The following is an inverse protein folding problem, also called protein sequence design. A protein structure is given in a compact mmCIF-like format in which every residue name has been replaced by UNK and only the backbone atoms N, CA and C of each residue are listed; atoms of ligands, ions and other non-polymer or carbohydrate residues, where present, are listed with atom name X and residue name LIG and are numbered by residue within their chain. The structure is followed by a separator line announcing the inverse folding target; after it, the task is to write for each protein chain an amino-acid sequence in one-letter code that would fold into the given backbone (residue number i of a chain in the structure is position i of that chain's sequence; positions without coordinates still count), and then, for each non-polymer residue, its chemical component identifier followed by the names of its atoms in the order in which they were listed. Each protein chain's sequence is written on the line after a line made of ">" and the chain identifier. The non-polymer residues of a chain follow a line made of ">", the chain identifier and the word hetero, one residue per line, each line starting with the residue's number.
data_IF_259885228292
#
_entry.id   IF_259885228292
#
_cell.length_a   1.000
_cell.length_b   1.000
_cell.length_c   1.000
_cell.angle_alpha   90.00
_cell.angle_beta   90.00
_cell.angle_gamma   90.00
#
_symmetry.space_group_name_H-M   'P 1'
#
loop_
_entity.id
_entity.type
_entity.pdbx_description
1 polymer ?
#
# COMPACT_ATOMS: atom_id res chain seq x y z
N UNK A 1 32.27 -4.64 18.95
CA UNK A 1 31.01 -5.58 18.88
C UNK A 1 29.82 -4.82 18.55
N UNK A 2 29.61 -4.63 17.16
CA UNK A 2 28.58 -3.63 17.12
C UNK A 2 27.21 -3.56 17.28
N UNK A 3 26.16 -4.13 17.99
CA UNK A 3 25.51 -3.48 18.20
C UNK A 3 24.70 -2.60 17.43
N UNK A 4 24.24 -2.93 16.52
CA UNK A 4 23.88 -1.91 15.69
C UNK A 4 21.91 -2.34 15.86
N UNK A 5 21.59 -1.50 16.87
CA UNK A 5 20.54 -1.61 17.66
C UNK A 5 19.48 -0.85 16.58
N UNK A 6 18.75 -1.45 16.13
CA UNK A 6 17.97 -0.97 14.84
C UNK A 6 16.71 0.11 15.57
N UNK A 7 16.54 1.20 15.57
CA UNK A 7 15.36 1.79 16.31
C UNK A 7 14.22 0.71 16.31
N UNK A 8 13.36 1.15 17.15
CA UNK A 8 11.83 0.06 17.13
C UNK A 8 11.10 1.17 16.23
N UNK A 9 10.90 0.91 15.18
CA UNK A 9 9.56 0.69 14.27
C UNK A 9 8.50 2.05 14.63
N UNK A 10 8.98 2.79 15.79
CA UNK A 10 8.08 4.24 16.53
C UNK A 10 7.29 4.98 15.33
N UNK A 11 6.55 4.50 14.74
CA UNK A 11 5.19 5.27 14.28
C UNK A 11 5.28 5.82 12.73
N UNK A 12 4.85 5.16 11.64
CA UNK A 12 4.82 6.18 10.50
C UNK A 12 4.03 7.40 10.78
N UNK A 13 5.43 8.73 10.41
CA UNK A 13 5.68 9.66 10.12
C UNK A 13 4.53 10.28 9.41
N UNK A 14 3.67 10.74 9.68
CA UNK A 14 1.93 11.25 8.89
C UNK A 14 2.70 12.33 7.99
N UNK A 15 3.85 13.63 8.72
CA UNK A 15 4.48 14.50 7.43
C UNK A 15 4.95 13.91 6.27
N UNK A 16 5.08 12.26 6.43
CA UNK A 16 6.25 11.52 5.39
C UNK A 16 5.00 11.40 4.23
N UNK A 17 3.67 10.99 4.87
CA UNK A 17 2.12 10.35 3.84
C UNK A 17 2.36 11.58 3.27
N UNK A 18 1.91 12.70 4.06
CA UNK A 18 1.39 14.14 3.18
C UNK A 18 2.00 14.56 1.90
N UNK A 19 3.12 14.29 1.89
CA UNK A 19 4.11 14.78 0.71
C UNK A 19 4.16 13.21 -0.94
N UNK A 20 3.55 12.38 -0.57
CA UNK A 20 3.57 11.35 -1.19
C UNK A 20 2.33 11.42 -2.25
N UNK A 21 2.39 11.10 -3.44
CA UNK A 21 1.71 10.95 -4.35
C UNK A 21 0.20 10.31 -4.21
N UNK A 22 -0.67 10.77 -4.44
CA UNK A 22 -1.99 10.37 -4.18
C UNK A 22 -1.79 8.97 -4.83
N UNK A 23 -1.83 8.63 -5.44
CA UNK A 23 -1.64 6.87 -6.34
C UNK A 23 -1.03 5.73 -5.76
N UNK A 24 -0.25 6.19 -4.27
CA UNK A 24 0.74 5.77 -3.57
C UNK A 24 -0.17 5.00 -2.30
N UNK A 25 -1.01 5.53 -2.21
CA UNK A 25 -2.15 5.86 -1.17
C UNK A 25 -3.59 5.24 -1.31
N UNK A 26 -3.81 3.80 -0.97
CA UNK A 26 -4.99 2.74 -0.30
C UNK A 26 -5.97 3.44 -0.46
N UNK A 27 -6.86 3.94 -0.85
CA UNK A 27 -8.26 4.06 -1.29
C UNK A 27 -8.93 3.40 -0.22
N UNK A 28 -8.76 2.31 0.48
CA UNK A 28 -9.58 1.50 1.30
C UNK A 28 -8.91 2.14 2.87
N UNK A 29 -7.29 1.84 3.11
CA UNK A 29 -7.21 2.25 4.53
C UNK A 29 -6.72 3.79 4.56
N UNK A 30 -5.95 4.64 3.33
CA UNK A 30 -5.92 5.82 3.27
C UNK A 30 -4.43 6.56 3.94
N UNK A 31 -3.80 4.71 3.67
CA UNK A 31 -2.34 4.67 4.06
C UNK A 31 -1.31 4.66 3.17
N UNK A 32 -0.44 4.92 2.64
CA UNK A 32 0.45 4.23 2.35
C UNK A 32 0.26 2.84 1.43
N UNK A 33 0.76 2.56 1.05
CA UNK A 33 0.99 0.48 0.76
C UNK A 33 1.97 0.23 0.94
N UNK A 34 2.39 -0.79 2.18
CA UNK A 34 3.42 -1.27 2.50
C UNK A 34 3.52 -2.91 0.84
N UNK A 35 2.51 -3.38 0.65
CA UNK A 35 2.19 -4.19 0.11
C UNK A 35 0.86 -4.52 -1.09
N UNK A 36 1.34 -3.38 -2.19
CA UNK A 36 0.95 -3.14 -2.88
C UNK A 36 -0.08 -4.12 -3.89
N UNK A 37 -1.12 -4.69 -3.86
CA UNK A 37 -1.71 -5.38 -5.42
C UNK A 37 -2.88 -5.31 -5.63
N UNK A 38 -2.86 -5.20 -7.25
CA UNK A 38 -3.45 -4.89 -8.27
C UNK A 38 -4.13 -5.44 -8.34
N UNK A 39 -5.90 -4.89 -8.75
CA UNK A 39 -7.35 -5.86 -9.36
C UNK A 39 -7.00 -5.99 -10.80
N UNK A 40 -7.87 -6.80 -11.64
CA UNK A 40 -8.11 -6.43 -13.26
C UNK A 40 -8.69 -5.48 -13.39
N UNK A 41 -9.36 -5.09 -12.79
CA UNK A 41 -9.31 -3.41 -12.96
C UNK A 41 -8.48 -2.37 -12.97
N UNK A 42 -7.09 -2.66 -13.05
CA UNK A 42 -5.68 -1.65 -12.39
C UNK A 42 -5.93 -0.70 -11.72
N UNK A 43 -6.86 -1.34 -10.28
CA UNK A 43 -7.04 -0.37 -9.23
C UNK A 43 -5.53 -0.93 -8.53
N UNK A 44 -4.94 -0.49 -7.10
CA UNK A 44 -4.38 -0.94 -6.35
C UNK A 44 -5.09 -0.74 -5.14
N UNK A 45 -4.49 -1.63 -4.17
CA UNK A 45 -4.79 -1.46 -2.83
C UNK A 45 -3.83 -1.76 -1.93
N UNK A 46 -3.70 -1.57 -0.43
CA UNK A 46 -3.01 -2.56 0.67
C UNK A 46 -3.98 -3.90 0.66
N UNK A 47 -2.77 -4.90 0.44
CA UNK A 47 -3.44 -6.27 0.66
C UNK A 47 -4.36 -6.53 1.25
N UNK A 48 -3.62 -5.87 2.93
CA UNK A 48 -4.22 -6.28 4.00
C UNK A 48 -6.08 -6.07 4.16
N UNK A 49 -6.06 -4.61 3.57
CA UNK A 49 -7.19 -3.87 3.52
C UNK A 49 -8.25 -4.82 2.59
N UNK A 50 -7.72 -4.37 1.02
CA UNK A 50 -8.59 -5.20 0.12
C UNK A 50 -9.10 -6.66 0.28
N UNK A 51 -8.11 -7.64 1.21
CA UNK A 51 -8.63 -8.95 1.80
C UNK A 51 -9.95 -8.65 2.73
N UNK A 52 -9.72 -8.05 3.60
CA UNK A 52 -10.68 -7.75 4.62
C UNK A 52 -12.46 -7.07 4.05
N UNK A 53 -11.97 -6.19 2.88
CA UNK A 53 -12.76 -5.76 2.08
C UNK A 53 -13.92 -6.71 1.40
N UNK A 54 -12.61 -8.10 0.67
CA UNK A 54 -13.52 -8.76 0.18
C UNK A 54 -14.05 -10.09 0.69
N UNK A 55 -13.75 -10.16 2.00
CA UNK A 55 -14.37 -11.07 3.04
C UNK A 55 -15.72 -10.79 3.23
N UNK A 56 -16.42 -9.62 3.47
CA UNK A 56 -17.51 -8.66 3.67
C UNK A 56 -18.44 -8.19 2.36
N UNK A 57 -17.64 -8.59 0.92
CA UNK A 57 -17.71 -7.69 0.00
C UNK A 57 -17.26 -8.39 -1.40
N UNK A 58 -17.46 -9.35 -2.12
CA UNK A 58 -16.87 -9.89 -3.27
C UNK A 58 -16.63 -8.95 -4.50
N UNK A 59 -16.43 -7.39 -4.38
CA UNK A 59 -16.77 -6.85 -5.29
C UNK A 59 -15.27 -5.64 -5.01
N UNK A 60 -14.98 -5.31 -6.47
CA UNK A 60 -13.67 -4.33 -6.47
C UNK A 60 -14.05 -2.77 -5.49
N UNK A 61 -13.72 -2.67 -4.70
CA UNK A 61 -14.13 -0.97 -4.23
C UNK A 61 -14.53 0.11 -4.91
N UNK A 62 -13.70 0.38 -5.91
CA UNK A 62 -14.30 1.41 -7.22
C UNK A 62 -14.60 0.96 -8.34
N UNK A 63 -14.81 0.32 -9.09
CA UNK A 63 -14.80 -0.36 -10.13
C UNK A 63 -16.24 -0.66 -9.82
N UNK A 64 -16.68 -1.71 -8.65
CA UNK A 64 -17.53 -2.13 -8.41
C UNK A 64 -18.26 -3.39 -8.88
N UNK A 65 -17.12 -3.68 -10.08
CA UNK A 65 -17.09 -5.64 -10.28
C UNK A 65 -17.14 -6.54 -9.80
N UNK A 66 -17.05 -7.84 -10.06
CA UNK A 66 -16.83 -8.96 -8.99
C UNK A 66 -15.55 -9.18 -9.14
N UNK A 67 -14.70 -9.61 -8.06
CA UNK A 67 -13.54 -9.56 -7.21
C UNK A 67 -13.53 -10.65 -6.83
N UNK A 68 -12.31 -11.60 -6.94
CA UNK A 68 -11.97 -12.67 -5.91
C UNK A 68 -10.55 -12.22 -5.67
N UNK A 69 -10.11 -12.78 -4.17
CA UNK A 69 -9.09 -12.68 -3.69
C UNK A 69 -7.82 -13.34 -4.61
N UNK A 70 -8.24 -14.33 -5.01
CA UNK A 70 -7.32 -15.10 -6.10
C UNK A 70 -6.93 -14.32 -7.25
N UNK A 71 -7.55 -13.16 -7.81
CA UNK A 71 -7.60 -12.33 -8.79
C UNK A 71 -6.59 -11.09 -8.64
N UNK A 72 -6.19 -11.47 -7.60
CA UNK A 72 -5.30 -10.12 -7.06
C UNK A 72 -3.73 -10.58 -7.47
N UNK A 73 -2.99 -9.40 -8.01
CA UNK A 73 -1.45 -9.59 -8.09
C UNK A 73 -0.73 -8.79 -7.14
N UNK A 74 0.38 -9.27 -6.68
CA UNK A 74 1.59 -8.25 -6.46
C UNK A 74 1.82 -7.10 -7.36
N UNK A 75 1.26 -5.63 -7.21
CA UNK A 75 1.36 -4.76 -7.96
C UNK A 75 3.45 -4.24 -7.80
N UNK A 76 4.34 -4.89 -7.98
CA UNK A 76 5.81 -4.46 -7.80
C UNK A 76 6.57 -3.35 -8.19
N UNK A 77 6.07 -2.49 -9.71
CA UNK A 77 6.24 -1.91 -10.09
C UNK A 77 5.80 -0.45 -9.07
N UNK A 78 4.76 -0.25 -8.45
CA UNK A 78 4.11 0.23 -7.27
C UNK A 78 5.15 0.35 -6.14
N UNK A 79 5.01 -0.76 -5.62
CA UNK A 79 6.29 -1.42 -4.82
C UNK A 79 7.45 -0.40 -4.64
N UNK A 80 8.19 -0.75 -5.84
CA UNK A 80 9.53 0.04 -6.49
C UNK A 80 9.25 1.30 -6.08
N UNK A 81 8.33 2.21 -6.66
CA UNK A 81 8.02 3.82 -6.49
C UNK A 81 7.94 3.68 -5.13
N UNK A 82 6.64 3.90 -4.51
CA UNK A 82 6.34 3.48 -3.25
C UNK A 82 7.84 3.98 -2.59
N UNK A 83 8.83 2.74 -2.25
CA UNK A 83 10.45 2.93 -1.49
C UNK A 83 10.92 4.21 -2.02
N UNK A 84 11.09 4.30 -3.37
CA UNK A 84 12.20 5.09 -3.41
C UNK A 84 11.35 6.87 -3.28
N UNK A 85 10.34 6.88 -3.73
CA UNK A 85 9.35 8.02 -2.57
C UNK A 85 10.14 8.32 -1.00
N UNK A 86 9.60 7.14 -0.52
CA UNK A 86 9.99 7.07 0.76
C UNK A 86 11.51 7.38 1.05
N UNK A 87 12.26 6.91 0.76
CA UNK A 87 13.58 7.15 0.62
C UNK A 87 13.69 8.61 0.49
N UNK A 88 13.24 9.01 -0.91
CA UNK A 88 13.76 10.45 -1.06
C UNK A 88 13.11 11.50 -0.18
N UNK A 89 12.49 11.05 0.58
CA UNK A 89 11.78 12.14 1.17
C UNK A 89 12.31 11.98 2.85
N UNK A 90 12.87 10.79 3.00
CA UNK A 90 13.40 10.48 4.54
C UNK A 90 14.83 10.99 4.02
N UNK A 91 15.77 11.29 3.28
CA UNK A 91 16.60 12.02 3.14
C UNK A 91 17.10 13.33 2.79
N UNK A 92 15.81 14.37 3.13
CA UNK A 92 15.74 15.16 3.29
C UNK A 92 15.94 16.10 4.16
#
# INVERSE_FOLDING_TARGET
>A
VDGRKMPPLEKEDPELEDHLSQHLVCPISHRVMDLPVISPSGHSYERASILEWLARRPVDPLSLMPLAPSSLYANRALQEEIVEQLERLASR
#
